data_IF_306140593226
#
_entry.id   IF_306140593226
#
_cell.length_a   1.000
_cell.length_b   1.000
_cell.length_c   1.000
_cell.angle_alpha   90.00
_cell.angle_beta   90.00
_cell.angle_gamma   90.00
#
_symmetry.space_group_name_H-M   'P 1'
#
loop_
_entity.id
_entity.type
_entity.pdbx_description
1 polymer ?
#
# COMPACT_ATOMS: atom_id res chain seq x y z
N UNK A 1 59.58 64.39 -38.00
CA UNK A 1 59.47 63.00 -38.29
C UNK A 1 58.69 61.81 -37.62
N UNK A 2 57.46 61.43 -38.10
CA UNK A 2 56.15 61.06 -36.83
C UNK A 2 56.17 59.84 -37.50
N UNK A 3 56.48 58.56 -36.57
CA UNK A 3 56.35 57.54 -36.82
C UNK A 3 54.65 57.72 -36.42
N UNK A 4 53.68 56.74 -37.25
CA UNK A 4 52.35 56.26 -36.65
C UNK A 4 52.69 55.00 -36.11
N UNK A 5 52.51 54.40 -35.20
CA UNK A 5 51.96 53.25 -34.07
C UNK A 5 50.71 52.74 -34.84
N UNK A 6 50.08 51.87 -35.17
CA UNK A 6 49.23 51.41 -36.08
C UNK A 6 48.87 50.36 -34.91
N UNK A 7 47.78 50.65 -33.55
CA UNK A 7 47.33 49.67 -32.91
C UNK A 7 46.69 48.13 -33.78
N UNK A 8 46.97 47.23 -33.65
CA UNK A 8 46.42 46.12 -34.42
C UNK A 8 45.31 45.53 -32.82
N UNK A 9 43.83 45.96 -33.16
CA UNK A 9 43.05 45.70 -32.46
C UNK A 9 42.67 43.99 -32.27
N UNK A 10 42.79 43.01 -31.31
CA UNK A 10 42.44 41.93 -32.10
C UNK A 10 41.29 41.16 -31.22
N UNK A 11 40.35 41.24 -31.93
CA UNK A 11 39.18 40.69 -31.68
C UNK A 11 39.56 39.53 -30.69
N UNK A 12 38.96 39.16 -29.42
CA UNK A 12 38.89 37.85 -28.41
C UNK A 12 37.09 37.17 -29.37
N UNK A 13 37.11 36.41 -29.69
CA UNK A 13 36.04 35.63 -29.32
C UNK A 13 36.15 34.71 -28.77
N UNK A 14 35.25 34.68 -27.71
CA UNK A 14 35.14 34.05 -26.76
C UNK A 14 33.57 33.40 -26.44
N UNK A 15 34.18 32.10 -26.97
CA UNK A 15 33.38 30.80 -27.32
C UNK A 15 32.84 30.33 -25.71
N UNK A 16 31.33 30.99 -25.69
CA UNK A 16 30.91 30.05 -24.73
C UNK A 16 30.03 28.68 -24.85
N UNK A 17 30.72 27.84 -24.36
CA UNK A 17 30.30 26.36 -24.55
C UNK A 17 28.64 26.46 -23.77
N UNK A 18 28.13 26.30 -25.02
CA UNK A 18 26.64 25.85 -24.33
C UNK A 18 26.07 24.64 -23.64
N UNK A 19 25.95 24.55 -22.38
CA UNK A 19 25.87 23.18 -21.47
C UNK A 19 24.36 23.03 -21.71
N UNK A 20 24.19 21.58 -22.29
CA UNK A 20 22.86 21.13 -22.77
C UNK A 20 22.49 20.54 -21.22
N UNK A 21 21.40 21.41 -20.19
CA UNK A 21 20.96 20.83 -19.48
C UNK A 21 20.31 19.45 -19.77
N UNK A 22 20.57 18.26 -19.95
CA UNK A 22 20.47 17.20 -20.11
C UNK A 22 19.02 17.08 -19.13
N UNK A 23 17.66 17.25 -19.60
CA UNK A 23 16.26 16.78 -18.69
C UNK A 23 16.33 15.71 -18.27
N UNK A 24 16.40 14.85 -17.02
CA UNK A 24 16.78 13.52 -16.84
C UNK A 24 15.29 12.92 -17.06
N UNK A 25 14.57 11.80 -17.83
CA UNK A 25 13.46 11.39 -17.81
C UNK A 25 12.81 11.48 -16.57
N UNK A 26 12.11 12.35 -16.12
CA UNK A 26 10.98 11.66 -15.00
C UNK A 26 10.99 10.08 -14.66
N UNK A 27 11.23 9.69 -13.98
CA UNK A 27 11.08 7.94 -14.03
C UNK A 27 9.21 8.01 -13.37
N UNK A 28 8.66 7.66 -14.55
CA UNK A 28 7.15 7.34 -14.05
C UNK A 28 7.17 6.62 -12.88
N UNK A 29 6.51 7.21 -11.59
CA UNK A 29 6.57 6.09 -10.13
C UNK A 29 5.66 5.54 -10.50
N UNK A 30 5.64 4.39 -10.51
CA UNK A 30 3.90 3.43 -10.61
C UNK A 30 3.44 3.63 -9.09
N UNK A 31 2.54 4.50 -8.94
CA UNK A 31 1.72 4.67 -8.08
C UNK A 31 0.71 3.74 -7.65
N UNK A 32 0.60 3.16 -6.13
CA UNK A 32 -0.74 2.14 -5.66
C UNK A 32 -1.34 2.77 -5.07
N UNK A 33 -2.56 2.06 -5.29
CA UNK A 33 -3.99 1.91 -4.15
C UNK A 33 -4.54 1.17 -3.83
N UNK A 34 -4.68 1.02 -2.62
CA UNK A 34 -5.28 0.16 -2.16
C UNK A 34 -7.06 0.42 -2.47
N UNK A 35 -7.96 -0.79 -2.72
CA UNK A 35 -9.21 -0.32 -3.13
C UNK A 35 -9.90 -1.48 -2.30
N UNK A 36 -11.28 -1.18 -2.34
CA UNK A 36 -11.89 -2.24 -1.89
C UNK A 36 -13.37 -2.19 -2.00
N UNK A 37 -13.71 -2.88 -3.23
CA UNK A 37 -14.95 -2.77 -4.15
C UNK A 37 -15.88 -3.90 -3.57
N UNK A 38 -17.47 -3.69 -3.44
CA UNK A 38 -18.36 -4.38 -3.70
C UNK A 38 -18.44 -5.21 -4.88
N UNK A 39 -19.41 -6.57 -4.73
CA UNK A 39 -19.42 -7.62 -5.87
C UNK A 39 -20.32 -6.09 -7.07
N UNK A 40 -21.13 -5.26 -6.50
CA UNK A 40 -22.00 -4.49 -7.25
C UNK A 40 -20.76 -3.25 -8.12
N UNK A 41 -19.91 -3.31 -7.43
CA UNK A 41 -19.00 -2.49 -7.98
C UNK A 41 -18.73 -0.42 -7.25
N UNK A 42 -19.58 -0.67 -6.42
CA UNK A 42 -19.19 0.39 -5.53
C UNK A 42 -17.99 0.08 -4.38
N UNK A 43 -17.65 1.49 -4.60
CA UNK A 43 -16.09 1.42 -4.10
C UNK A 43 -16.04 2.01 -2.42
N UNK A 44 -15.67 1.63 -1.63
CA UNK A 44 -16.07 1.86 -0.25
C UNK A 44 -14.86 2.18 0.42
N UNK A 45 -13.15 2.02 -0.18
CA UNK A 45 -12.23 2.40 0.07
C UNK A 45 -11.34 2.49 -1.07
N UNK A 46 -10.67 3.29 -1.35
CA UNK A 46 -9.66 3.65 -2.49
C UNK A 46 -8.80 5.02 -1.57
N UNK A 47 -7.43 4.46 -1.41
CA UNK A 47 -6.41 5.29 -0.84
C UNK A 47 -5.24 4.77 -1.41
N UNK A 48 -4.28 5.62 -1.33
CA UNK A 48 -2.67 5.65 -1.72
C UNK A 48 -2.37 4.62 -1.01
N UNK A 49 -1.72 4.38 -1.85
CA UNK A 49 -0.89 2.61 -0.99
C UNK A 49 0.57 2.85 -2.04
N UNK A 50 1.74 3.47 -1.33
CA UNK A 50 2.89 3.44 -2.53
C UNK A 50 3.75 2.21 -1.89
N UNK A 51 4.97 1.63 -2.42
CA UNK A 51 5.81 0.81 -1.84
C UNK A 51 5.79 1.30 -0.72
N UNK A 52 6.00 -0.06 0.49
CA UNK A 52 6.41 -0.18 1.72
C UNK A 52 4.85 0.24 2.69
N UNK A 53 3.94 0.56 2.07
CA UNK A 53 2.59 1.40 2.42
C UNK A 53 2.01 -0.15 3.94
N UNK A 54 1.69 -0.07 4.60
CA UNK A 54 0.96 -1.12 5.49
C UNK A 54 -0.28 -1.04 5.79
N UNK A 55 -1.32 -1.62 5.66
CA UNK A 55 -2.86 -1.68 6.37
C UNK A 55 -3.14 -2.97 7.05
N UNK A 56 -4.01 -3.04 8.23
CA UNK A 56 -4.57 -3.94 8.51
C UNK A 56 -5.86 -4.27 8.55
N UNK A 57 -6.88 -5.58 8.29
CA UNK A 57 -8.30 -5.76 8.64
C UNK A 57 -8.03 -6.33 10.01
N UNK A 58 -8.68 -5.68 10.45
CA UNK A 58 -9.08 -5.55 11.61
C UNK A 58 -10.73 -5.82 12.04
N UNK A 59 -11.02 -7.00 12.64
CA UNK A 59 -12.70 -7.50 13.08
C UNK A 59 -12.37 -8.62 14.69
N UNK A 60 -13.49 -8.52 15.30
CA UNK A 60 -14.22 -9.30 16.10
C UNK A 60 -14.18 -10.64 15.72
N UNK A 61 -13.94 -11.83 16.52
CA UNK A 61 -14.29 -12.87 16.68
C UNK A 61 -15.62 -13.31 16.92
N UNK A 62 -16.24 -13.87 15.98
CA UNK A 62 -17.46 -13.67 15.83
C UNK A 62 -18.59 -14.54 17.55
N UNK A 63 -17.57 -15.24 18.59
CA UNK A 63 -18.05 -15.85 19.08
C UNK A 63 -17.40 -15.31 20.47
N UNK A 64 -15.87 -15.19 20.59
CA UNK A 64 -15.23 -14.74 21.61
C UNK A 64 -14.66 -13.33 21.80
N UNK A 65 -15.39 -12.18 21.10
CA UNK A 65 -15.43 -11.20 21.04
C UNK A 65 -14.16 -10.26 21.00
N UNK A 66 -12.80 -11.05 20.83
CA UNK A 66 -11.43 -10.79 21.00
C UNK A 66 -11.09 -10.13 19.47
N UNK A 67 -10.73 -9.06 19.30
CA UNK A 67 -9.71 -8.32 18.05
C UNK A 67 -8.62 -9.48 17.43
N UNK A 68 -8.80 -9.62 16.25
CA UNK A 68 -7.84 -10.27 15.32
C UNK A 68 -7.42 -9.61 14.20
N UNK A 69 -6.18 -9.16 14.14
CA UNK A 69 -6.07 -8.44 13.11
C UNK A 69 -4.97 -8.99 11.70
N UNK A 70 -5.02 -9.26 10.59
CA UNK A 70 -4.23 -9.57 9.33
C UNK A 70 -3.68 -8.07 9.16
N UNK A 71 -2.13 -7.75 8.89
CA UNK A 71 -1.54 -7.15 8.44
C UNK A 71 -0.96 -7.54 7.25
N UNK A 72 -1.36 -6.60 6.32
CA UNK A 72 -0.55 -6.28 4.74
C UNK A 72 0.05 -5.42 4.52
N UNK A 73 1.03 -5.33 3.44
CA UNK A 73 2.48 -4.29 2.73
C UNK A 73 2.36 -4.78 1.57
N UNK A 74 2.60 -2.97 1.06
CA UNK A 74 2.88 -2.91 -0.54
C UNK A 74 4.10 -3.37 -0.79
N UNK A 75 4.99 -4.87 -1.54
CA UNK A 75 6.12 -5.00 -1.31
C UNK A 75 6.22 -4.52 -2.65
N UNK A 76 6.64 -3.82 -2.81
CA UNK A 76 7.05 -3.21 -4.55
C UNK A 76 6.17 -3.67 -5.69
N UNK A 77 4.49 -3.73 -5.37
CA UNK A 77 3.62 -3.88 -6.31
C UNK A 77 3.16 -5.02 -6.11
N UNK A 78 3.24 -5.55 -4.78
CA UNK A 78 3.03 -6.98 -4.84
C UNK A 78 2.23 -7.13 -3.15
N UNK A 79 0.90 -7.46 -2.74
CA UNK A 79 0.52 -7.34 -1.45
C UNK A 79 1.16 -8.73 -0.84
N UNK A 80 1.41 -8.45 0.38
CA UNK A 80 1.70 -9.85 1.03
C UNK A 80 1.48 -9.86 2.19
N UNK A 81 0.66 -10.65 2.88
CA UNK A 81 0.31 -10.89 4.49
C UNK A 81 1.66 -10.50 5.09
N UNK A 82 1.79 -9.42 5.74
CA UNK A 82 3.40 -9.30 6.55
C UNK A 82 3.24 -10.29 8.08
N UNK A 83 2.16 -9.73 8.59
CA UNK A 83 1.50 -10.43 10.48
C UNK A 83 0.00 -10.50 10.19
N UNK A 84 -0.37 -11.40 11.64
CA UNK A 84 -1.37 -11.94 12.21
C UNK A 84 -1.17 -11.14 13.60
N UNK A 85 -2.13 -10.84 14.46
CA UNK A 85 -2.46 -10.81 15.79
C UNK A 85 -4.00 -11.77 15.95
N UNK A 86 -3.60 -12.95 16.89
CA UNK A 86 -4.05 -13.62 17.48
C UNK A 86 -4.37 -13.57 18.82
N UNK A 87 -5.38 -13.59 19.59
CA UNK A 87 -5.52 -13.49 20.78
C UNK A 87 -5.85 -14.37 21.64
N UNK A 88 -5.85 -15.62 21.07
CA UNK A 88 -6.17 -16.90 21.89
C UNK A 88 -5.66 -17.79 20.63
N UNK A 89 -4.94 -19.01 20.85
CA UNK A 89 -4.90 -20.70 20.45
C UNK A 89 -5.62 -21.41 20.12
N UNK A 90 -6.71 -21.32 21.38
CA UNK A 90 -8.33 -22.22 21.59
C UNK A 90 -9.22 -21.91 20.17
N UNK A 91 -9.03 -20.66 19.49
CA UNK A 91 -9.85 -19.72 18.39
C UNK A 91 -10.31 -20.63 17.00
N UNK A 92 -8.65 -21.91 17.39
CA UNK A 92 -8.62 -22.41 15.37
C UNK A 92 -7.77 -22.13 14.45
N UNK A 93 -7.43 -21.05 15.28
CA UNK A 93 -6.70 -19.65 14.09
C UNK A 93 -5.32 -20.25 14.08
N UNK A 94 -4.95 -21.53 15.07
CA UNK A 94 -3.55 -22.09 15.16
C UNK A 94 -2.26 -21.65 14.61
N UNK A 95 -1.29 -21.12 14.72
CA UNK A 95 0.04 -21.01 13.78
C UNK A 95 0.47 -22.26 13.67
N UNK A 96 0.02 -22.34 11.95
CA UNK A 96 1.27 -23.47 11.39
C UNK A 96 2.55 -23.40 11.22
N UNK A 97 3.35 -24.66 11.72
CA UNK A 97 4.48 -25.14 11.98
C UNK A 97 5.19 -24.50 10.25
N UNK A 98 6.04 -23.52 10.77
CA UNK A 98 7.44 -22.88 9.68
C UNK A 98 6.30 -21.91 8.72
N UNK A 99 4.87 -21.30 9.30
CA UNK A 99 4.62 -20.17 8.73
C UNK A 99 4.90 -18.55 9.65
N UNK A 100 6.07 -18.29 9.67
CA UNK A 100 6.04 -16.96 10.72
C UNK A 100 6.57 -17.37 11.93
N UNK A 101 6.99 -16.09 12.52
CA UNK A 101 7.89 -16.23 14.26
C UNK A 101 6.61 -15.69 15.16
N UNK A 102 6.39 -16.51 15.73
CA UNK A 102 5.45 -16.34 16.70
C UNK A 102 6.49 -15.45 17.94
N UNK A 103 5.71 -14.22 18.72
CA UNK A 103 5.95 -13.89 19.31
C UNK A 103 4.55 -13.41 20.65
N UNK A 104 4.46 -13.56 22.19
CA UNK A 104 3.75 -12.91 22.80
C UNK A 104 3.22 -11.54 22.63
N UNK A 105 1.94 -10.90 23.07
CA UNK A 105 1.77 -9.76 23.18
C UNK A 105 1.97 -8.63 24.31
N UNK A 106 2.48 -10.07 25.11
CA UNK A 106 1.95 -9.96 26.55
C UNK A 106 0.94 -9.42 27.23
N UNK A 107 -0.35 -10.23 26.75
CA UNK A 107 -1.58 -9.60 27.19
C UNK A 107 -2.44 -10.76 26.75
N UNK A 108 -1.62 -12.10 26.68
CA UNK A 108 -2.21 -13.54 26.28
C UNK A 108 -2.58 -13.43 24.91
N UNK A 109 -2.19 -12.86 23.94
CA UNK A 109 -2.45 -13.22 22.83
C UNK A 109 -1.17 -12.82 21.72
N UNK A 110 -0.83 -13.14 21.08
CA UNK A 110 0.48 -13.22 20.16
C UNK A 110 0.24 -12.81 18.92
N UNK A 111 1.54 -12.60 18.23
CA UNK A 111 1.80 -12.05 16.88
C UNK A 111 2.59 -13.51 16.21
N UNK A 112 1.86 -13.48 14.89
CA UNK A 112 2.80 -14.12 13.48
C UNK A 112 3.34 -13.43 13.10
N UNK A 113 4.88 -13.31 13.20
CA UNK A 113 5.55 -12.22 12.82
C UNK A 113 5.96 -12.51 11.19
N UNK A 114 6.94 -12.10 9.72
CA UNK A 114 7.60 -12.32 9.21
C UNK A 114 6.35 -13.63 8.46
N UNK A 115 5.65 -13.40 8.15
CA UNK A 115 4.65 -14.49 7.27
C UNK A 115 4.72 -14.25 5.83
N UNK A 116 5.25 -12.65 5.21
CA UNK A 116 5.45 -12.69 4.22
C UNK A 116 4.86 -13.33 2.79
N UNK A 117 3.75 -13.86 3.21
CA UNK A 117 2.90 -14.68 1.84
C UNK A 117 2.22 -13.57 1.35
N UNK A 118 2.60 -13.73 -0.31
CA UNK A 118 2.17 -13.00 -0.86
C UNK A 118 0.36 -13.26 -1.46
N UNK A 119 -0.11 -12.47 -1.92
CA UNK A 119 -1.74 -12.48 -1.74
C UNK A 119 -1.95 -12.88 -3.09
N UNK A 120 -2.10 -13.76 -4.00
CA UNK A 120 -2.38 -14.21 -5.51
C UNK A 120 -3.36 -12.51 -6.23
N UNK A 121 -2.52 -12.89 -6.94
CA UNK A 121 -3.31 -11.60 -8.28
C UNK A 121 -3.25 -10.14 -7.13
N UNK A 122 -2.89 -9.71 -6.38
CA UNK A 122 -3.00 -9.06 -5.46
C UNK A 122 -4.45 -8.67 -5.08
N UNK A 123 -5.17 -9.37 -4.64
CA UNK A 123 -6.32 -9.54 -4.27
C UNK A 123 -7.23 -10.48 -3.61
N UNK A 124 -7.96 -10.59 -2.71
CA UNK A 124 -8.80 -11.52 -2.36
C UNK A 124 -10.26 -11.28 -1.68
N UNK A 125 -11.34 -11.89 -1.52
CA UNK A 125 -12.48 -11.54 -1.09
C UNK A 125 -12.55 -11.51 0.16
N UNK A 126 -13.49 -11.03 0.70
CA UNK A 126 -14.29 -10.73 2.37
C UNK A 126 -15.55 -10.69 2.28
N UNK A 127 -16.30 -11.79 3.02
CA UNK A 127 -17.47 -11.26 3.34
C UNK A 127 -17.62 -10.74 4.68
N UNK A 128 -18.28 -9.79 4.29
CA UNK A 128 -17.92 -8.68 5.48
C UNK A 128 -18.67 -8.90 6.35
N UNK A 129 -18.82 -8.99 7.71
CA UNK A 129 -19.54 -9.48 8.84
C UNK A 129 -20.20 -8.12 9.86
N UNK A 130 -21.27 -8.84 10.24
CA UNK A 130 -22.05 -7.98 11.25
C UNK A 130 -21.55 -6.77 11.76
N UNK A 131 -22.37 -5.70 12.23
CA UNK A 131 -21.42 -4.54 13.00
C UNK A 131 -20.60 -4.88 14.31
N UNK A 132 -21.64 -6.16 15.02
CA UNK A 132 -20.64 -6.39 15.91
C UNK A 132 -19.15 -7.41 15.81
N UNK A 133 -19.33 -8.26 14.51
CA UNK A 133 -17.88 -8.32 13.95
C UNK A 133 -17.09 -7.15 14.05
N UNK A 134 -17.23 -6.11 12.99
CA UNK A 134 -16.50 -4.73 13.04
C UNK A 134 -15.32 -4.98 12.24
N UNK A 135 -15.67 -5.84 11.04
CA UNK A 135 -14.54 -5.73 9.86
C UNK A 135 -14.02 -4.06 9.29
N UNK A 136 -13.06 -3.81 9.81
CA UNK A 136 -12.61 -2.42 9.56
C UNK A 136 -11.46 -2.61 8.44
N UNK A 137 -11.00 -1.87 7.83
CA UNK A 137 -9.57 -0.95 7.35
C UNK A 137 -9.06 -0.66 8.62
N UNK A 138 -7.71 -0.78 9.06
CA UNK A 138 -6.99 0.47 9.93
C UNK A 138 -5.46 0.34 9.59
N UNK A 139 -4.83 1.58 9.78
CA UNK A 139 -3.33 1.96 9.48
C UNK A 139 -2.64 2.18 10.35
N UNK A 140 -1.35 1.42 10.68
CA UNK A 140 -0.29 0.51 11.89
C UNK A 140 0.26 1.97 12.18
N UNK A 141 0.11 3.19 11.26
CA UNK A 141 0.84 4.59 11.35
C UNK A 141 0.02 5.40 12.12
N UNK A 142 -1.72 4.95 12.27
CA UNK A 142 -2.74 5.83 13.40
C UNK A 142 -2.85 7.23 12.09
N UNK A 143 -2.03 7.54 11.38
CA UNK A 143 -2.51 8.90 10.50
C UNK A 143 -3.79 9.10 9.58
N UNK A 144 -4.34 7.39 9.68
CA UNK A 144 -5.37 7.81 9.09
C UNK A 144 -6.63 7.22 9.93
N UNK A 145 -7.95 7.33 10.03
CA UNK A 145 -8.67 7.08 10.38
C UNK A 145 -9.43 5.29 10.03
N UNK A 146 -9.69 5.17 11.37
CA UNK A 146 -10.32 3.31 11.06
C UNK A 146 -11.73 4.16 9.85
N UNK A 147 -11.66 2.64 8.54
CA UNK A 147 -12.49 2.52 7.97
C UNK A 147 -13.85 1.22 8.15
N UNK A 148 -14.42 1.07 8.40
CA UNK A 148 -15.65 0.18 8.86
C UNK A 148 -16.00 0.03 7.62
N UNK A 149 -16.31 -1.24 7.55
CA UNK A 149 -16.87 -1.94 6.37
C UNK A 149 -17.91 -2.73 6.53
N UNK A 150 -17.94 -3.30 7.75
CA UNK A 150 -19.57 -3.74 8.75
C UNK A 150 -20.53 -2.24 8.98
N UNK A 151 -20.20 -1.69 8.89
CA UNK A 151 -21.11 -0.22 8.24
C UNK A 151 -21.60 0.30 7.04
N UNK A 152 -20.78 -0.03 6.33
CA UNK A 152 -21.00 -0.10 4.58
C UNK A 152 -21.42 -1.23 4.23
N UNK A 153 -21.08 -2.60 4.35
CA UNK A 153 -21.33 -3.55 3.61
C UNK A 153 -21.86 -4.71 4.61
N UNK A 154 -22.12 -4.66 5.81
CA UNK A 154 -22.41 -5.94 6.61
C UNK A 154 -23.28 -7.52 5.57
N UNK A 155 -22.65 -8.35 5.63
CA UNK A 155 -23.27 -9.24 5.09
C UNK A 155 -22.72 -9.75 3.73
N UNK A 156 -22.30 -8.95 2.79
CA UNK A 156 -22.05 -9.26 1.42
C UNK A 156 -20.30 -9.13 1.08
N UNK A 157 -19.99 -9.64 -0.10
CA UNK A 157 -19.04 -9.37 -0.18
C UNK A 157 -18.21 -8.40 -0.73
N UNK A 158 -17.20 -8.38 -0.36
CA UNK A 158 -15.85 -7.28 -0.99
C UNK A 158 -14.69 -7.96 -1.55
N UNK A 159 -13.97 -6.73 -2.30
CA UNK A 159 -13.37 -7.33 -2.93
C UNK A 159 -12.19 -6.16 -2.55
N UNK A 160 -11.27 -6.65 -2.03
CA UNK A 160 -9.70 -6.20 -1.20
C UNK A 160 -8.31 -6.24 -2.42
N UNK A 161 -8.33 -5.11 -2.74
CA UNK A 161 -7.06 -5.11 -3.52
C UNK A 161 -6.22 -4.35 -3.34
N UNK A 162 -5.07 -4.34 -4.42
CA UNK A 162 -4.02 -3.51 -4.60
C UNK A 162 -3.67 -3.56 -6.12
N UNK A 163 -3.94 -2.36 -6.29
CA UNK A 163 -3.88 -1.81 -7.48
C UNK A 163 -2.83 -0.73 -8.16
N UNK A 164 -2.54 -1.06 -9.26
CA UNK A 164 -1.51 -0.20 -10.20
C UNK A 164 -1.93 0.67 -11.06
N UNK A 165 -2.20 2.27 -10.22
CA UNK A 165 -3.11 3.53 -10.84
C UNK A 165 -2.90 3.73 -12.71
N UNK A 166 -1.55 2.75 -13.04
CA UNK A 166 -1.31 2.87 -14.73
C UNK A 166 -2.50 2.48 -15.36
N UNK A 167 -2.92 1.18 -15.00
CA UNK A 167 -4.00 0.10 -15.40
C UNK A 167 -5.33 0.98 -15.12
N UNK A 168 -5.58 1.90 -14.41
CA UNK A 168 -6.86 2.53 -13.90
C UNK A 168 -7.54 3.36 -15.13
N UNK A 169 -6.21 3.72 -16.41
CA UNK A 169 -6.83 4.54 -17.39
C UNK A 169 -7.23 4.02 -18.74
N UNK A 170 -7.23 2.49 -18.49
CA UNK A 170 -7.57 1.80 -19.82
C UNK A 170 -9.07 1.52 -19.81
N UNK A 171 -10.19 1.83 -18.63
CA UNK A 171 -11.37 0.94 -18.70
C UNK A 171 -12.35 2.64 -19.02
N UNK A 172 -11.83 3.30 -19.89
CA UNK A 172 -13.09 4.75 -21.38
C UNK A 172 -13.72 3.54 -21.53
N UNK A 173 -14.87 3.38 -21.22
CA UNK A 173 -15.97 2.92 -22.22
C UNK A 173 -15.72 3.88 -23.67
N UNK A 174 -15.64 3.40 -24.71
CA UNK A 174 -15.37 3.78 -25.93
C UNK A 174 -16.85 3.74 -26.82
#
# INVERSE_FOLDING_TARGET
MQRQQRRLMALLFICMPFAEVGASPASASTSWRLSVTTEQGETLLDEQAPAGARWCIEWKHSVKHFTVLDCYRNEAGVMQLERSHQPDFAAGLGHVFGRGEQTSDGQGGYWINAINEPVANNRYLLRVGSPAVNHQVVWPDGEHPAISLSEQAAGRRVTIQLIDDSQSTDNSPR
#
